data_IF_376491394329
#
_entry.id   IF_376491394329
#
_cell.length_a   1.000
_cell.length_b   1.000
_cell.length_c   1.000
_cell.angle_alpha   90.00
_cell.angle_beta   90.00
_cell.angle_gamma   90.00
#
_symmetry.space_group_name_H-M   'P 1'
#
loop_
_entity.id
_entity.type
_entity.pdbx_description
1 polymer ?
#
# COMPACT_ATOMS: atom_id res chain seq x y z
N UNK A 1 -29.44 22.07 18.58
CA UNK A 1 -28.59 22.59 17.50
C UNK A 1 -27.35 22.10 18.35
N UNK A 2 -26.89 22.37 19.42
CA UNK A 2 -25.58 22.26 19.64
C UNK A 2 -25.09 20.73 19.98
N UNK A 3 -25.99 19.75 20.14
CA UNK A 3 -25.38 18.19 19.99
C UNK A 3 -25.45 17.90 18.86
N UNK A 4 -26.35 18.16 17.82
CA UNK A 4 -25.72 17.88 16.19
C UNK A 4 -23.99 18.74 15.96
N UNK A 5 -23.84 19.81 16.32
CA UNK A 5 -22.60 20.42 16.08
C UNK A 5 -21.46 19.52 16.86
N UNK A 6 -21.91 19.28 18.21
CA UNK A 6 -20.48 18.51 18.92
C UNK A 6 -20.75 17.41 18.17
N UNK A 7 -21.64 16.65 17.67
CA UNK A 7 -21.46 15.01 17.27
C UNK A 7 -20.67 15.31 15.49
N UNK A 8 -21.07 16.61 14.93
CA UNK A 8 -20.87 16.60 13.94
C UNK A 8 -18.98 16.81 13.91
N UNK A 9 -18.76 17.75 15.17
CA UNK A 9 -17.25 17.70 15.05
C UNK A 9 -16.31 16.56 15.73
N UNK A 10 -17.17 15.66 16.89
CA UNK A 10 -16.91 14.14 17.33
C UNK A 10 -16.39 13.94 15.98
N UNK A 11 -17.13 13.05 14.86
CA UNK A 11 -16.90 12.25 14.08
C UNK A 11 -15.83 13.14 12.73
N UNK A 12 -15.57 14.77 13.15
CA UNK A 12 -14.43 15.11 11.73
C UNK A 12 -13.40 14.42 12.82
N UNK A 13 -13.02 14.82 14.13
CA UNK A 13 -11.90 14.53 14.69
C UNK A 13 -11.81 12.76 14.52
N UNK A 14 -12.50 12.30 14.72
CA UNK A 14 -12.49 10.88 14.78
C UNK A 14 -11.83 10.30 13.54
N UNK A 15 -12.53 11.52 11.97
CA UNK A 15 -12.38 10.57 10.92
C UNK A 15 -10.66 10.84 10.38
N UNK A 16 -10.87 12.42 10.85
CA UNK A 16 -9.44 12.46 10.60
C UNK A 16 -8.23 11.99 10.91
N UNK A 17 -8.32 11.69 12.33
CA UNK A 17 -7.75 10.34 13.20
C UNK A 17 -7.31 9.40 12.68
N UNK A 18 -8.47 8.25 12.52
CA UNK A 18 -8.46 7.26 11.63
C UNK A 18 -8.34 6.66 10.12
N UNK A 19 -8.28 7.94 9.21
CA UNK A 19 -8.09 7.94 8.07
C UNK A 19 -6.44 7.89 7.59
N UNK A 20 -5.88 8.14 8.45
CA UNK A 20 -3.94 8.27 8.00
C UNK A 20 -3.51 7.26 8.34
N UNK A 21 -4.18 6.64 10.11
CA UNK A 21 -3.66 5.42 10.30
C UNK A 21 -3.90 3.94 9.23
N UNK A 22 -4.83 4.36 9.14
CA UNK A 22 -5.64 3.04 7.61
C UNK A 22 -4.80 3.18 6.79
N UNK A 23 -4.12 4.18 5.73
CA UNK A 23 -3.72 4.40 4.97
C UNK A 23 -2.04 4.62 4.96
N UNK A 24 -1.65 4.35 6.37
CA UNK A 24 -0.03 3.59 6.17
C UNK A 24 -0.59 2.72 6.49
N UNK A 25 -1.59 1.71 6.83
CA UNK A 25 -1.37 0.43 7.09
C UNK A 25 -1.50 -0.33 5.79
N UNK A 26 -2.46 0.53 4.47
CA UNK A 26 -2.27 -0.25 3.44
C UNK A 26 -1.00 0.10 2.78
N UNK A 27 -0.47 1.11 2.83
CA UNK A 27 0.05 1.27 2.06
C UNK A 27 1.86 0.45 2.10
N UNK A 28 2.25 0.07 3.64
CA UNK A 28 2.62 -0.57 4.10
C UNK A 28 2.19 -2.22 4.37
N UNK A 29 1.40 -2.71 3.87
CA UNK A 29 0.89 -3.86 3.56
C UNK A 29 1.00 -4.28 1.82
N UNK A 30 0.73 -3.42 1.00
CA UNK A 30 1.37 -2.69 -0.32
C UNK A 30 2.74 -2.84 -0.73
N UNK A 31 3.72 -2.62 0.14
CA UNK A 31 5.06 -2.36 0.13
C UNK A 31 5.40 -3.70 0.09
N UNK A 32 4.75 -4.39 1.24
CA UNK A 32 5.11 -5.44 1.73
C UNK A 32 5.12 -6.76 0.73
N UNK A 33 3.80 -6.36 0.14
CA UNK A 33 3.20 -7.47 -0.96
C UNK A 33 4.18 -7.15 -2.26
N UNK A 34 4.62 -6.16 -2.41
CA UNK A 34 5.50 -5.98 -3.89
C UNK A 34 7.17 -6.61 -3.08
N UNK A 35 7.42 -6.30 -2.19
CA UNK A 35 8.71 -7.11 -2.22
C UNK A 35 8.43 -8.40 -1.57
N UNK A 36 7.81 -8.95 -1.24
CA UNK A 36 7.46 -10.26 -1.46
C UNK A 36 7.26 -11.06 -2.43
N UNK A 37 6.39 -10.41 -3.62
CA UNK A 37 6.56 -10.83 -5.16
C UNK A 37 7.84 -10.60 -5.32
N UNK A 38 8.34 -9.57 -5.17
CA UNK A 38 9.79 -9.43 -6.44
C UNK A 38 10.94 -10.37 -5.55
N UNK A 39 10.46 -10.75 -4.08
CA UNK A 39 11.82 -12.09 -4.10
C UNK A 39 11.69 -13.40 -4.48
N UNK A 40 10.29 -13.66 -4.44
CA UNK A 40 10.01 -14.98 -4.93
C UNK A 40 9.18 -15.04 -7.09
N UNK A 41 10.04 -13.82 -7.23
CA UNK A 41 9.54 -13.75 -9.10
C UNK A 41 10.80 -13.80 -9.43
N UNK A 42 12.05 -14.99 -9.11
CA UNK A 42 13.42 -14.99 -9.63
C UNK A 42 14.42 -15.14 -11.20
N UNK A 43 12.62 -15.69 -11.64
CA UNK A 43 12.71 -15.78 -13.37
C UNK A 43 11.53 -14.72 -14.23
N UNK A 44 10.86 -14.17 -13.19
CA UNK A 44 10.35 -12.71 -13.89
C UNK A 44 10.49 -11.50 -14.64
N UNK A 45 10.41 -10.85 -15.30
CA UNK A 45 10.79 -9.60 -15.40
C UNK A 45 9.90 -8.59 -14.94
N UNK A 46 10.54 -7.26 -14.82
CA UNK A 46 9.40 -5.87 -14.31
C UNK A 46 7.86 -6.24 -14.35
N UNK A 47 7.40 -6.22 -15.70
CA UNK A 47 6.10 -6.34 -15.97
C UNK A 47 5.30 -8.02 -15.46
N UNK A 48 6.11 -8.80 -15.65
CA UNK A 48 5.62 -10.02 -14.48
C UNK A 48 5.31 -10.19 -13.11
N UNK A 49 6.16 -9.37 -12.40
CA UNK A 49 6.27 -8.69 -10.92
C UNK A 49 4.91 -7.84 -10.93
N UNK A 50 5.13 -6.51 -12.05
CA UNK A 50 3.56 -5.92 -11.73
C UNK A 50 2.18 -6.51 -11.53
N UNK A 51 2.55 -7.41 -12.27
CA UNK A 51 1.14 -8.22 -12.69
C UNK A 51 0.70 -9.12 -11.72
N UNK A 52 1.80 -9.71 -11.29
CA UNK A 52 1.74 -10.88 -10.09
C UNK A 52 0.87 -9.95 -8.83
N UNK A 53 1.92 -8.64 -8.48
CA UNK A 53 1.17 -7.85 -7.63
C UNK A 53 -0.11 -7.26 -8.05
N UNK A 54 -0.71 -6.93 -9.01
CA UNK A 54 -2.12 -5.97 -9.25
C UNK A 54 -2.85 -7.47 -9.03
N UNK A 55 -2.76 -8.66 -9.54
CA UNK A 55 -3.61 -9.22 -9.14
C UNK A 55 -3.64 -9.63 -7.59
N UNK A 56 -2.80 -10.53 -6.88
CA UNK A 56 -3.00 -10.88 -5.69
C UNK A 56 -3.35 -9.86 -4.25
N UNK A 57 -2.92 -8.08 -5.11
CA UNK A 57 -3.70 -7.14 -4.97
C UNK A 57 -4.70 -6.98 -4.29
N UNK A 58 -5.47 -6.78 -5.48
CA UNK A 58 -6.93 -7.21 -5.81
C UNK A 58 -7.86 -8.13 -4.98
N UNK A 59 -6.98 -8.96 -4.91
CA UNK A 59 -7.35 -10.36 -4.06
C UNK A 59 -7.68 -10.10 -2.52
N UNK A 60 -6.42 -9.53 -2.57
CA UNK A 60 -5.85 -9.10 -1.06
C UNK A 60 -7.23 -8.65 -0.24
N UNK A 61 -7.34 -7.45 -1.12
CA UNK A 61 -8.05 -6.11 -0.64
C UNK A 61 -9.63 -5.97 -1.33
N UNK A 62 -9.99 -6.76 -1.71
CA UNK A 62 -11.30 -7.39 -2.66
C UNK A 62 -12.60 -6.58 -1.96
N UNK A 63 -12.47 -6.96 -0.44
CA UNK A 63 -13.27 -6.00 0.03
C UNK A 63 -13.41 -4.89 0.69
N UNK A 64 -12.14 -3.93 -0.03
CA UNK A 64 -12.35 -2.64 -0.03
C UNK A 64 -12.41 -1.48 -1.69
N UNK A 65 -13.54 -1.23 -1.45
CA UNK A 65 -14.39 -1.04 -2.75
C UNK A 65 -13.04 -0.23 -3.45
N UNK A 66 -12.45 0.77 -3.24
CA UNK A 66 -11.47 1.04 -3.55
C UNK A 66 -9.93 0.59 -4.17
N UNK A 67 -9.99 -0.94 -3.56
CA UNK A 67 -8.61 -1.61 -3.94
C UNK A 67 -8.22 -1.42 -5.25
N UNK A 68 -9.20 -1.93 -5.99
CA UNK A 68 -8.42 -2.16 -7.99
C UNK A 68 -7.92 -1.16 -8.43
N UNK A 69 -8.44 0.00 -7.74
CA UNK A 69 -7.69 1.43 -8.12
C UNK A 69 -6.86 1.89 -7.60
N UNK A 70 -6.58 1.68 -6.28
CA UNK A 70 -5.39 1.59 -5.60
C UNK A 70 -4.09 0.88 -5.79
N UNK A 71 -4.58 -0.88 -5.91
CA UNK A 71 -3.95 -1.41 -6.31
C UNK A 71 -3.14 -1.00 -8.32
N UNK A 72 -3.94 -0.94 -9.06
CA UNK A 72 -3.27 -0.12 -10.35
C UNK A 72 -2.28 1.36 -10.13
N UNK A 73 -2.97 2.05 -9.26
CA UNK A 73 -2.42 3.02 -9.00
C UNK A 73 -0.87 2.97 -8.12
N UNK A 74 -0.58 1.83 -7.74
CA UNK A 74 0.29 1.37 -6.75
C UNK A 74 1.51 1.30 -7.40
N UNK A 75 0.68 0.00 -8.81
CA UNK A 75 1.97 -0.62 -9.78
C UNK A 75 2.41 0.35 -10.61
N UNK A 76 2.08 1.79 -11.13
CA UNK A 76 2.18 2.41 -11.96
C UNK A 76 3.02 3.72 -10.84
N UNK A 77 2.62 3.67 -9.53
CA UNK A 77 3.51 5.29 -9.15
C UNK A 77 4.89 4.45 -7.93
N UNK A 78 4.44 2.86 -7.02
CA UNK A 78 4.53 2.64 -6.40
C UNK A 78 6.04 1.62 -6.63
N UNK A 79 5.57 0.50 -7.01
CA UNK A 79 6.17 -0.54 -7.41
C UNK A 79 7.43 -0.58 -8.10
N UNK A 80 7.84 0.39 -9.15
CA UNK A 80 9.21 0.76 -9.56
C UNK A 80 9.90 0.95 -8.66
N UNK A 81 10.27 2.34 -8.11
CA UNK A 81 10.43 2.73 -6.54
C UNK A 81 10.81 1.44 -5.88
N UNK A 82 10.21 0.87 -5.59
CA UNK A 82 10.43 -0.39 -4.22
C UNK A 82 11.56 -1.48 -5.29
N UNK A 83 11.37 -1.70 -6.67
CA UNK A 83 12.03 -2.81 -7.08
C UNK A 83 13.72 -2.34 -7.47
N UNK A 84 13.57 -1.37 -7.46
CA UNK A 84 15.02 -0.52 -7.75
C UNK A 84 15.88 -0.13 -6.52
N UNK A 85 14.97 0.01 -5.32
CA UNK A 85 15.49 -0.60 -3.93
C UNK A 85 16.12 -1.87 -3.36
N UNK A 86 15.23 -2.99 -4.31
CA UNK A 86 15.43 -4.39 -4.28
C UNK A 86 16.56 -4.54 -5.10
N UNK A 87 16.87 -3.97 -5.79
CA UNK A 87 17.88 -4.50 -6.99
C UNK A 87 19.49 -3.64 -6.50
N UNK A 88 19.51 -2.19 -5.79
CA UNK A 88 20.32 -1.73 -5.24
C UNK A 88 20.60 -2.37 -3.81
N UNK A 89 20.43 -3.48 -3.65
CA UNK A 89 20.40 -4.72 -2.17
C UNK A 89 20.13 -4.30 -0.70
N UNK A 90 19.48 -3.51 -0.83
CA UNK A 90 18.00 -3.22 0.33
C UNK A 90 17.46 -4.12 0.53
N UNK A 91 17.84 -4.66 1.86
CA UNK A 91 16.88 -5.90 2.34
C UNK A 91 15.74 -5.32 2.56
N UNK A 92 14.56 -6.53 2.16
CA UNK A 92 13.43 -6.82 1.58
C UNK A 92 12.66 -5.94 2.81
N UNK A 93 12.85 -6.45 4.10
CA UNK A 93 11.95 -5.93 4.68
C UNK A 93 12.39 -4.47 5.42
N UNK A 94 13.35 -3.69 4.56
CA UNK A 94 14.04 -2.48 4.77
C UNK A 94 13.65 -1.40 3.73
N UNK A 95 13.13 -1.88 2.63
CA UNK A 95 12.41 -1.05 1.34
C UNK A 95 11.40 -0.35 2.04
N UNK A 96 10.19 -1.01 2.73
CA UNK A 96 9.12 -0.09 2.92
C UNK A 96 9.11 0.79 4.47
N UNK A 97 10.21 0.58 5.58
CA UNK A 97 10.18 1.64 5.79
C UNK A 97 11.14 3.08 5.47
N UNK A 98 12.17 2.76 4.42
CA UNK A 98 13.10 3.52 3.90
C UNK A 98 12.16 4.59 2.88
N UNK A 99 11.28 3.70 2.38
CA UNK A 99 10.12 4.20 1.34
C UNK A 99 9.35 5.00 1.82
N UNK A 100 8.88 5.06 3.35
CA UNK A 100 8.15 5.81 4.34
C UNK A 100 6.60 4.88 3.81
N UNK A 101 6.64 3.91 3.24
CA UNK A 101 5.39 2.99 3.39
C UNK A 101 4.60 2.47 4.93
N UNK A 102 5.79 1.90 5.50
CA UNK A 102 5.64 1.47 6.66
C UNK A 102 6.23 2.53 7.76
N UNK A 103 5.59 2.82 8.94
CA UNK A 103 6.12 3.05 9.94
C UNK A 103 7.65 2.70 10.65
#
# INVERSE_FOLDING_TARGET
MKTLLVLAVLVFVATAVVLPHQRNSLGCQMCELAVKKYDGSVDKDVNGIKKDFDTECKKLFHSIPFAPQECEHYVNTKLDPIIKELESGTAPKDVCTKLHECP
#
